data_IF_450813200315
#
_entry.id   IF_450813200315
#
_cell.length_a   1.000
_cell.length_b   1.000
_cell.length_c   1.000
_cell.angle_alpha   90.00
_cell.angle_beta   90.00
_cell.angle_gamma   90.00
#
_symmetry.space_group_name_H-M   'P 1'
#
loop_
_entity.id
_entity.type
_entity.pdbx_description
1 polymer ?
#
# COMPACT_ATOMS: atom_id res chain seq x y z
N UNK A 1 8.86 38.17 61.51
CA UNK A 1 9.68 36.94 60.64
C UNK A 1 8.74 35.81 60.41
N UNK A 2 9.11 35.10 59.22
CA UNK A 2 8.23 33.96 58.84
C UNK A 2 9.11 32.55 59.14
N UNK A 3 8.26 31.90 59.18
CA UNK A 3 8.53 30.27 58.64
C UNK A 3 7.52 29.90 58.15
N UNK A 4 7.44 29.71 56.66
CA UNK A 4 7.87 28.28 55.85
C UNK A 4 7.05 26.70 56.16
N UNK A 5 6.39 26.61 55.14
CA UNK A 5 5.50 26.02 54.77
C UNK A 5 5.86 24.03 55.54
N UNK A 6 5.40 23.11 55.39
CA UNK A 6 5.56 21.68 54.28
C UNK A 6 4.63 21.47 53.88
N UNK A 7 4.35 21.63 52.81
CA UNK A 7 3.66 20.71 51.60
C UNK A 7 3.95 19.00 52.23
N UNK A 8 2.75 18.11 51.94
CA UNK A 8 3.19 17.08 52.30
C UNK A 8 2.15 15.90 51.41
N UNK A 9 2.86 15.28 50.44
CA UNK A 9 2.29 14.29 49.28
C UNK A 9 1.12 13.46 49.77
N UNK A 10 -0.04 13.43 49.51
CA UNK A 10 -0.77 12.49 49.47
C UNK A 10 -0.84 11.34 48.03
N UNK A 11 0.15 10.71 48.17
CA UNK A 11 -0.21 9.62 47.26
C UNK A 11 -0.59 8.52 48.28
N UNK A 12 -1.73 8.02 47.39
CA UNK A 12 -2.07 6.64 48.12
C UNK A 12 -3.07 7.16 48.92
N UNK A 13 -4.65 6.68 48.49
CA UNK A 13 -5.45 5.71 48.72
C UNK A 13 -6.94 5.58 47.97
N UNK A 14 -6.90 4.06 47.46
CA UNK A 14 -8.19 3.52 47.43
C UNK A 14 -9.80 4.11 47.07
N UNK A 15 -9.61 4.10 45.25
CA UNK A 15 -11.24 3.49 44.86
C UNK A 15 -10.87 2.92 44.07
N UNK A 16 -10.86 1.37 43.96
CA UNK A 16 -11.94 0.48 44.37
C UNK A 16 -12.91 0.01 43.12
N UNK A 17 -12.40 -1.05 42.49
CA UNK A 17 -12.92 -1.67 41.07
C UNK A 17 -14.51 -1.32 41.18
N UNK A 18 -14.94 -0.32 40.09
CA UNK A 18 -16.39 -0.49 39.61
C UNK A 18 -16.18 -1.71 38.59
N UNK A 19 -16.13 -2.91 38.50
CA UNK A 19 -17.13 -3.83 37.37
C UNK A 19 -18.77 -2.75 37.12
N UNK A 20 -19.04 -1.91 35.97
CA UNK A 20 -19.85 -1.72 35.92
C UNK A 20 -20.50 -2.75 34.59
N UNK A 21 -21.59 -3.12 35.27
CA UNK A 21 -22.55 -4.38 35.01
C UNK A 21 -23.49 -4.16 33.13
N UNK A 22 -22.90 -5.32 32.83
CA UNK A 22 -23.93 -5.55 31.41
C UNK A 22 -25.23 -4.98 31.90
N UNK A 23 -26.50 -4.58 31.69
CA UNK A 23 -27.94 -4.37 31.30
C UNK A 23 -27.87 -3.97 29.90
N UNK A 24 -28.54 -5.08 29.44
CA UNK A 24 -29.35 -4.77 28.27
C UNK A 24 -30.60 -4.49 27.88
N UNK A 25 -30.98 -3.43 27.09
CA UNK A 25 -32.14 -2.95 27.38
C UNK A 25 -32.59 -2.48 25.42
N UNK A 26 -33.42 -3.52 25.28
CA UNK A 26 -33.98 -3.91 24.08
C UNK A 26 -34.43 -2.46 23.05
N UNK A 27 -34.00 -2.10 21.82
CA UNK A 27 -35.10 -1.65 20.67
C UNK A 27 -35.52 -2.52 19.81
N UNK A 28 -36.57 -2.42 19.77
CA UNK A 28 -37.55 -3.17 18.96
C UNK A 28 -37.75 -2.47 17.25
N UNK A 29 -37.28 -3.71 16.38
CA UNK A 29 -36.91 -3.13 15.18
C UNK A 29 -36.38 -4.37 14.57
N UNK A 30 -37.35 -4.80 13.71
CA UNK A 30 -36.53 -6.43 12.86
C UNK A 30 -35.26 -5.81 12.15
N UNK A 31 -34.21 -6.44 12.41
CA UNK A 31 -32.67 -6.27 11.89
C UNK A 31 -32.09 -7.52 12.26
N UNK A 32 -31.82 -8.43 11.37
CA UNK A 32 -31.19 -9.75 11.91
C UNK A 32 -29.87 -9.03 12.61
N UNK A 33 -29.92 -9.82 14.07
CA UNK A 33 -29.10 -9.57 15.08
C UNK A 33 -27.59 -10.07 14.42
N UNK A 34 -27.15 -9.12 13.34
CA UNK A 34 -25.74 -9.71 13.28
C UNK A 34 -24.71 -10.09 14.52
N UNK A 35 -24.57 -11.46 15.02
CA UNK A 35 -23.47 -11.53 16.26
C UNK A 35 -22.34 -11.05 15.98
N UNK A 36 -21.60 -10.38 16.99
CA UNK A 36 -20.31 -9.82 16.99
C UNK A 36 -19.45 -10.66 16.08
N UNK A 37 -19.64 -12.46 16.15
CA UNK A 37 -18.77 -13.06 15.62
C UNK A 37 -18.82 -13.14 14.07
N UNK A 38 -20.24 -12.35 13.77
CA UNK A 38 -20.68 -12.96 12.36
C UNK A 38 -19.72 -11.01 10.91
N UNK A 39 -20.05 -10.08 11.92
CA UNK A 39 -19.33 -8.87 11.85
C UNK A 39 -18.25 -8.95 11.55
N UNK A 40 -17.10 -10.02 12.63
CA UNK A 40 -15.83 -10.05 12.46
C UNK A 40 -15.17 -10.98 11.49
N UNK A 41 -15.75 -12.04 10.96
CA UNK A 41 -16.28 -12.63 9.72
C UNK A 41 -16.42 -12.28 8.32
N UNK A 42 -16.89 -11.09 8.31
CA UNK A 42 -16.92 -10.63 7.09
C UNK A 42 -16.48 -9.07 6.75
N UNK A 43 -16.31 -8.71 8.06
CA UNK A 43 -14.99 -7.89 8.15
C UNK A 43 -13.29 -8.52 7.71
N UNK A 44 -13.25 -10.23 7.47
CA UNK A 44 -11.81 -10.47 7.63
C UNK A 44 -12.15 -10.55 6.12
N UNK A 45 -13.05 -11.67 5.63
CA UNK A 45 -13.48 -12.03 4.52
C UNK A 45 -13.55 -10.33 2.99
N UNK A 46 -13.80 -9.50 3.65
CA UNK A 46 -13.75 -8.38 2.96
C UNK A 46 -12.15 -7.31 2.86
N UNK A 47 -11.87 -7.65 3.93
CA UNK A 47 -10.32 -7.36 3.59
C UNK A 47 -9.36 -8.25 3.08
N UNK A 48 -9.23 -9.32 3.13
CA UNK A 48 -8.76 -10.41 2.41
C UNK A 48 -8.75 -10.35 0.74
N UNK A 49 -10.13 -9.90 0.17
CA UNK A 49 -10.47 -9.77 -0.98
C UNK A 49 -9.85 -8.62 -1.58
N UNK A 50 -9.96 -7.20 -0.64
CA UNK A 50 -9.52 -6.44 -1.14
C UNK A 50 -7.75 -6.24 -0.99
N UNK A 51 -7.05 -7.05 -0.54
CA UNK A 51 -5.97 -6.97 -0.36
C UNK A 51 -5.64 -8.60 -1.91
N UNK A 52 -6.01 -9.12 -2.14
CA UNK A 52 -5.85 -10.01 -3.34
C UNK A 52 -5.77 -8.97 -4.52
N UNK A 53 -7.27 -8.29 -4.70
CA UNK A 53 -7.03 -7.62 -5.73
C UNK A 53 -6.18 -6.37 -5.96
N UNK A 54 -5.95 -5.76 -4.63
CA UNK A 54 -4.78 -5.27 -4.95
C UNK A 54 -3.63 -5.67 -5.16
N UNK A 55 -3.07 -6.38 -4.63
CA UNK A 55 -2.34 -7.76 -5.37
C UNK A 55 -1.95 -8.02 -6.83
N UNK A 56 -3.74 -8.28 -7.37
CA UNK A 56 -3.02 -8.98 -8.71
C UNK A 56 -2.87 -7.75 -9.53
N UNK A 57 -3.81 -6.21 -9.66
CA UNK A 57 -3.49 -5.25 -10.28
C UNK A 57 -2.38 -4.60 -9.96
N UNK A 58 -1.36 -4.90 -9.02
CA UNK A 58 0.09 -4.68 -8.94
C UNK A 58 1.18 -5.54 -9.58
N UNK A 59 0.76 -6.90 -9.75
CA UNK A 59 1.25 -7.95 -10.62
C UNK A 59 1.01 -7.88 -11.96
N UNK A 60 -0.35 -7.69 -12.25
CA UNK A 60 -0.66 -7.28 -13.64
C UNK A 60 0.52 -5.80 -14.30
N UNK A 61 0.48 -4.75 -13.54
CA UNK A 61 1.51 -3.63 -13.82
C UNK A 61 2.81 -4.41 -14.31
N UNK A 62 3.00 -5.07 -13.53
CA UNK A 62 4.62 -5.35 -13.13
C UNK A 62 5.00 -6.24 -14.20
N UNK A 63 3.66 -7.08 -14.65
CA UNK A 63 3.67 -7.88 -16.25
C UNK A 63 4.01 -6.98 -17.56
N UNK A 64 3.15 -5.80 -17.47
CA UNK A 64 3.18 -4.47 -18.22
C UNK A 64 4.98 -4.33 -18.28
N UNK A 65 5.45 -4.29 -17.20
CA UNK A 65 6.95 -3.88 -17.04
C UNK A 65 7.62 -4.57 -17.74
N UNK A 66 7.84 -5.53 -17.27
CA UNK A 66 8.29 -6.84 -17.77
C UNK A 66 8.24 -7.26 -19.32
N UNK A 67 6.96 -6.69 -19.71
CA UNK A 67 6.97 -6.95 -21.40
C UNK A 67 7.93 -5.93 -21.83
N UNK A 68 8.09 -4.42 -21.15
CA UNK A 68 8.71 -3.70 -22.00
C UNK A 68 10.14 -3.44 -21.69
N UNK A 69 10.46 -4.42 -20.73
CA UNK A 69 11.41 -4.60 -20.15
C UNK A 69 12.33 -5.16 -21.67
N UNK A 70 11.68 -6.63 -21.85
CA UNK A 70 11.57 -7.12 -22.75
C UNK A 70 12.16 -7.08 -24.56
N UNK A 71 11.28 -5.89 -24.66
CA UNK A 71 11.11 -4.86 -25.72
C UNK A 71 12.16 -3.74 -26.08
N UNK A 72 12.78 -3.88 -24.70
CA UNK A 72 14.12 -3.14 -24.95
C UNK A 72 14.87 -3.63 -24.64
N UNK A 73 15.42 -4.90 -24.77
CA UNK A 73 16.26 -5.61 -24.68
C UNK A 73 16.20 -5.63 -26.16
N UNK A 74 15.54 -6.50 -27.08
CA UNK A 74 15.43 -6.39 -28.86
C UNK A 74 15.73 -5.19 -29.06
N UNK A 75 15.22 -4.12 -28.61
CA UNK A 75 15.35 -2.58 -29.24
C UNK A 75 17.37 -2.40 -28.84
N UNK A 76 18.28 -2.77 -27.66
CA UNK A 76 18.92 -2.42 -27.18
C UNK A 76 20.18 -3.33 -28.03
N UNK A 77 19.50 -4.25 -28.34
CA UNK A 77 20.36 -5.39 -29.23
C UNK A 77 20.47 -4.73 -30.85
N UNK A 78 19.70 -4.34 -31.35
CA UNK A 78 19.57 -3.36 -32.68
C UNK A 78 20.27 -2.33 -32.62
N UNK A 79 20.18 -1.46 -31.78
CA UNK A 79 20.41 -0.17 -32.00
C UNK A 79 22.00 0.12 -32.01
N UNK A 80 22.33 1.13 -32.37
CA UNK A 80 23.56 2.28 -32.89
C UNK A 80 24.25 2.09 -31.58
N UNK A 81 25.47 2.42 -31.48
CA UNK A 81 25.72 2.95 -29.76
C UNK A 81 25.18 4.86 -29.27
N UNK A 82 24.97 5.10 -30.21
CA UNK A 82 24.14 6.63 -29.41
C UNK A 82 22.92 6.18 -29.18
N UNK A 83 22.38 5.65 -29.47
CA UNK A 83 20.76 5.44 -29.07
C UNK A 83 20.91 4.43 -28.04
N UNK A 84 21.93 3.29 -27.69
CA UNK A 84 22.07 2.14 -26.89
C UNK A 84 22.32 3.04 -26.13
N UNK A 85 22.78 3.68 -25.39
CA UNK A 85 23.58 4.39 -24.44
C UNK A 85 21.95 4.85 -23.35
N UNK A 86 20.78 5.37 -24.11
CA UNK A 86 19.57 5.86 -23.82
C UNK A 86 18.82 4.82 -23.70
N UNK A 87 18.55 4.09 -24.22
CA UNK A 87 17.88 2.62 -24.26
C UNK A 87 18.17 1.74 -22.43
N UNK A 88 19.25 2.03 -22.30
CA UNK A 88 20.34 1.18 -21.44
C UNK A 88 20.03 1.78 -19.61
N UNK A 89 19.55 3.39 -20.13
CA UNK A 89 19.57 4.21 -19.08
C UNK A 89 17.89 4.10 -18.54
N UNK A 90 16.97 3.89 -19.77
CA UNK A 90 15.35 2.94 -19.68
C UNK A 90 15.21 2.46 -19.16
N UNK A 91 16.18 1.05 -19.44
CA UNK A 91 15.87 -0.04 -18.75
C UNK A 91 16.27 -0.20 -17.49
N UNK A 92 17.65 0.91 -16.73
CA UNK A 92 17.84 0.68 -15.55
C UNK A 92 16.33 1.04 -14.72
N UNK A 93 16.14 2.43 -15.41
CA UNK A 93 15.04 3.05 -14.93
C UNK A 93 13.68 2.68 -14.20
N UNK A 94 13.24 1.43 -15.81
CA UNK A 94 12.18 0.42 -15.46
C UNK A 94 12.65 -0.82 -14.82
N UNK A 95 13.75 -1.71 -14.75
CA UNK A 95 13.85 -2.62 -13.51
C UNK A 95 14.01 -1.95 -11.76
N UNK A 96 14.04 -0.29 -11.62
CA UNK A 96 13.94 0.08 -10.40
C UNK A 96 12.37 0.22 -10.40
N UNK A 97 11.55 0.62 -11.29
CA UNK A 97 10.53 0.30 -11.27
C UNK A 97 9.76 -0.79 -10.80
N UNK A 98 10.06 -2.03 -11.49
CA UNK A 98 9.83 -3.55 -11.06
C UNK A 98 10.19 -3.54 -9.46
N UNK A 99 11.45 -3.43 -9.04
CA UNK A 99 11.27 -3.25 -7.84
C UNK A 99 10.82 -2.53 -6.69
N UNK A 100 10.22 -1.25 -7.08
CA UNK A 100 9.52 -0.54 -6.45
C UNK A 100 7.75 -1.25 -6.25
N UNK A 101 7.46 -2.17 -7.57
CA UNK A 101 6.23 -3.08 -7.38
C UNK A 101 6.03 -3.79 -6.53
N UNK A 102 7.67 -5.17 -6.65
CA UNK A 102 7.80 -5.58 -5.90
C UNK A 102 7.78 -5.51 -3.89
N UNK A 103 7.86 -4.51 -4.13
CA UNK A 103 7.99 -3.96 -2.90
C UNK A 103 6.48 -3.48 -2.30
N UNK A 104 6.16 -3.11 -3.26
CA UNK A 104 4.20 -2.54 -2.91
C UNK A 104 3.20 -3.91 -2.66
N UNK A 105 3.60 -4.81 -3.93
CA UNK A 105 3.13 -6.63 -3.61
C UNK A 105 3.41 -6.94 -2.33
N UNK A 106 4.39 -7.11 -1.92
CA UNK A 106 5.37 -7.81 -1.01
C UNK A 106 4.43 -6.89 0.55
N UNK A 107 4.10 -5.36 0.23
CA UNK A 107 3.41 -4.77 1.36
C UNK A 107 2.27 -5.00 1.61
N UNK A 108 1.82 -5.10 0.84
CA UNK A 108 0.23 -5.74 0.59
C UNK A 108 -0.07 -6.96 1.29
N UNK A 109 1.03 -8.05 0.33
CA UNK A 109 0.28 -9.29 1.05
C UNK A 109 0.84 -9.48 2.55
N UNK A 110 1.66 -8.77 2.88
CA UNK A 110 2.05 -9.09 4.71
C UNK A 110 1.53 -7.08 5.45
N UNK A 111 -0.13 -6.86 5.18
CA UNK A 111 -0.77 -5.87 5.74
C UNK A 111 -1.18 -6.61 6.59
N UNK A 112 -1.54 -5.54 7.58
CA UNK A 112 -3.00 -6.26 8.72
C UNK A 112 -3.78 -4.88 8.33
N UNK A 113 -5.02 -5.32 9.04
CA UNK A 113 -6.53 -4.31 9.02
C UNK A 113 -5.80 -3.09 9.64
N UNK A 114 -5.06 -2.92 10.80
CA UNK A 114 -4.87 -1.81 11.15
C UNK A 114 -4.08 -0.58 10.03
N UNK A 115 -3.11 -1.49 8.83
CA UNK A 115 -2.01 -0.75 8.14
C UNK A 115 -2.80 -0.67 6.90
N UNK A 116 -3.78 -1.33 6.77
CA UNK A 116 -4.33 -1.07 5.56
C UNK A 116 -4.43 0.18 4.08
N UNK A 117 -4.78 1.10 5.14
CA UNK A 117 -4.58 2.03 4.86
C UNK A 117 -3.59 2.70 3.68
N UNK A 118 -2.46 2.86 4.68
CA UNK A 118 -1.62 3.20 4.39
C UNK A 118 -0.93 2.50 3.53
N UNK A 119 -1.30 1.02 3.60
CA UNK A 119 -0.60 0.30 2.42
C UNK A 119 -1.90 0.42 1.09
N UNK A 120 -2.68 0.84 1.13
CA UNK A 120 -3.34 1.13 0.26
C UNK A 120 -2.87 2.48 -0.90
N UNK A 121 -2.61 3.38 -0.03
CA UNK A 121 -1.93 4.55 -0.50
C UNK A 121 -0.87 4.21 -1.27
N UNK A 122 0.29 3.76 -0.25
CA UNK A 122 1.63 3.50 -1.03
C UNK A 122 1.72 2.77 -2.10
N UNK A 123 0.54 1.68 -2.48
CA UNK A 123 0.56 0.71 -3.35
C UNK A 123 -0.48 1.47 -4.54
N UNK A 124 -1.32 2.42 -4.12
CA UNK A 124 -1.85 3.24 -5.32
C UNK A 124 -1.32 4.58 -6.18
N UNK A 125 0.60 5.06 -5.33
CA UNK A 125 1.38 5.87 -5.43
C UNK A 125 2.63 5.38 -6.23
N UNK A 126 2.92 4.25 -6.05
CA UNK A 126 4.13 3.30 -6.73
C UNK A 126 3.21 2.89 -8.28
N UNK A 127 1.85 2.37 -7.97
CA UNK A 127 1.45 2.39 -9.87
C UNK A 127 0.65 3.21 -10.37
N UNK A 128 0.36 4.57 -9.96
CA UNK A 128 0.74 5.87 -10.58
C UNK A 128 1.61 6.37 -11.27
N UNK A 129 2.76 6.46 -10.47
CA UNK A 129 4.27 6.44 -10.81
C UNK A 129 5.17 6.06 -12.01
N UNK A 130 4.13 4.03 -11.70
CA UNK A 130 5.39 3.39 -12.68
C UNK A 130 4.35 3.47 -14.23
N UNK A 131 3.47 3.67 -13.89
CA UNK A 131 2.20 3.60 -15.15
C UNK A 131 3.06 5.41 -15.77
N UNK A 132 3.01 6.43 -14.95
CA UNK A 132 3.14 7.44 -15.77
C UNK A 132 5.14 7.46 -16.74
N UNK A 133 5.66 6.46 -15.60
CA UNK A 133 7.28 5.93 -16.46
C UNK A 133 7.18 5.30 -17.93
N UNK A 134 6.09 4.60 -17.28
CA UNK A 134 5.55 3.50 -18.68
C UNK A 134 5.29 4.03 -19.86
N UNK A 135 4.32 5.27 -19.81
CA UNK A 135 3.73 6.32 -20.82
C UNK A 135 4.79 7.14 -21.15
N UNK A 136 5.86 7.51 -20.03
CA UNK A 136 7.04 8.81 -20.67
C UNK A 136 8.14 7.83 -21.34
N UNK A 137 7.76 6.72 -21.45
CA UNK A 137 9.08 5.57 -21.62
C UNK A 137 8.59 5.49 -23.53
N UNK A 138 7.19 5.30 -23.73
CA UNK A 138 6.90 4.92 -24.83
C UNK A 138 6.98 6.01 -25.86
N UNK A 139 6.35 7.60 -25.36
CA UNK A 139 7.12 8.83 -25.59
C UNK A 139 8.21 9.04 -26.21
N UNK A 140 9.28 8.54 -25.14
CA UNK A 140 10.47 8.81 -25.78
C UNK A 140 11.20 7.93 -26.73
N UNK A 141 10.71 6.73 -26.79
CA UNK A 141 11.12 5.71 -27.48
C UNK A 141 9.92 6.02 -29.44
N UNK A 142 8.86 6.68 -28.86
CA UNK A 142 8.58 7.28 -30.48
C UNK A 142 9.25 8.24 -30.64
N UNK A 143 9.85 9.37 -29.91
CA UNK A 143 10.10 10.84 -30.36
C UNK A 143 11.41 10.19 -31.17
N UNK A 144 12.67 9.21 -30.35
CA UNK A 144 13.67 9.00 -31.18
C UNK A 144 13.87 8.16 -32.21
N UNK A 145 12.70 6.64 -32.11
CA UNK A 145 12.75 6.11 -33.31
C UNK A 145 12.09 6.00 -34.88
N UNK A 146 10.90 7.35 -34.68
CA UNK A 146 9.57 7.87 -35.21
C UNK A 146 10.55 9.00 -36.38
N UNK A 147 11.13 9.08 -35.71
CA UNK A 147 12.51 10.46 -36.73
C UNK A 147 13.62 9.41 -37.08
N UNK A 148 14.23 8.62 -36.88
CA UNK A 148 15.18 7.75 -37.42
C UNK A 148 14.71 6.93 -38.53
#
# INVERSE_FOLDING_TARGET
MKPTKPVMNTFLKLFGVVVMAVLVVACSGKKEKETPEDAMTELKDSFEEEKKDLKYELEEIKLDVEKELDNLDDKIAEATDQNKTLLEKMKADLNEKADDLDRAIDKVENSTKQAWNDTREFAAETSEDVKSSLKDFGEKIKEKFSNS
#
